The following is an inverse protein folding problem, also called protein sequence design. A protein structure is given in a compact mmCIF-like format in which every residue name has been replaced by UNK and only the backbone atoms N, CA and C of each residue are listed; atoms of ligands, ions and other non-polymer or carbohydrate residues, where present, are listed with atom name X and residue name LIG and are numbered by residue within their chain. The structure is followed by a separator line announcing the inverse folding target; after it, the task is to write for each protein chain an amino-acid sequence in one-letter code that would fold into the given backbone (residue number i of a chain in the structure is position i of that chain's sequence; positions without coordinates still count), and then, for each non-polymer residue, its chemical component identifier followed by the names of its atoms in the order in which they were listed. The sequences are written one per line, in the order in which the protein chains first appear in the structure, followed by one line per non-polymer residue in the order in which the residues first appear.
data_IF_582404975371
#
_entry.id   IF_582404975371
#
_cell.length_a   1.000
_cell.length_b   1.000
_cell.length_c   1.000
_cell.angle_alpha   90.00
_cell.angle_beta   90.00
_cell.angle_gamma   90.00
#
_symmetry.space_group_name_H-M   'P 1'
#
loop_
_entity.id
_entity.type
_entity.pdbx_description
1 polymer ?
#
# COMPACT_ATOMS: atom_id res chain seq x y z
N UNK A 1 3.38 19.24 -6.96
CA UNK A 1 4.70 19.20 -5.98
C UNK A 1 3.39 19.03 -4.87
N UNK A 2 3.99 18.47 -3.70
CA UNK A 2 3.55 17.66 -2.56
C UNK A 2 2.76 18.95 -1.41
N UNK A 3 4.57 19.88 -1.27
CA UNK A 3 3.75 21.29 0.09
C UNK A 3 2.98 22.44 -0.59
N UNK A 4 2.87 22.50 -2.39
CA UNK A 4 1.16 22.60 -2.66
C UNK A 4 0.10 22.38 -2.36
N UNK A 5 -0.10 20.99 -2.64
CA UNK A 5 -0.76 19.73 -2.04
C UNK A 5 -1.58 19.86 -0.46
N UNK A 6 -0.30 20.03 0.08
CA UNK A 6 -0.61 19.80 1.29
C UNK A 6 -0.89 21.26 2.26
N UNK A 7 -0.28 22.21 1.46
CA UNK A 7 -1.03 23.63 1.59
C UNK A 7 -2.34 24.17 1.32
N UNK A 8 -2.81 23.69 0.23
CA UNK A 8 -4.31 23.63 -0.26
C UNK A 8 -5.06 23.31 0.80
N UNK A 9 -4.72 21.84 0.90
CA UNK A 9 -5.67 20.75 1.46
C UNK A 9 -5.66 21.58 3.10
N UNK A 10 -4.50 22.25 3.67
CA UNK A 10 -4.81 22.95 5.02
C UNK A 10 -5.43 24.25 4.74
N UNK A 11 -5.20 24.89 3.63
CA UNK A 11 -6.36 26.27 3.69
C UNK A 11 -7.79 25.53 3.88
N UNK A 12 -8.33 24.28 3.35
CA UNK A 12 -9.65 24.04 2.78
C UNK A 12 -10.04 23.56 4.09
N UNK A 13 -9.18 23.53 5.32
CA UNK A 13 -10.10 22.85 6.45
C UNK A 13 -10.73 23.64 7.34
N UNK A 14 -11.94 23.63 7.94
CA UNK A 14 -12.23 23.85 8.82
C UNK A 14 -11.54 23.44 10.33
N UNK A 15 -12.03 24.90 11.27
CA UNK A 15 -11.19 25.00 12.64
C UNK A 15 -10.73 23.60 13.41
N UNK A 16 -12.02 22.47 13.10
CA UNK A 16 -12.22 21.36 13.77
C UNK A 16 -11.28 20.06 12.59
N UNK A 17 -11.04 20.56 11.09
CA UNK A 17 -11.00 19.63 10.12
C UNK A 17 -9.45 18.77 10.19
N UNK A 18 -9.92 18.05 9.83
CA UNK A 18 -8.39 16.54 9.92
C UNK A 18 -7.84 16.23 8.83
N UNK A 19 -7.04 16.20 7.88
CA UNK A 19 -6.79 15.57 6.94
C UNK A 19 -6.14 14.03 7.22
N UNK A 20 -6.86 12.99 6.40
CA UNK A 20 -6.39 11.77 6.50
C UNK A 20 -5.35 11.26 5.36
N UNK A 21 -4.14 11.04 5.91
CA UNK A 21 -3.68 10.13 4.54
C UNK A 21 -3.29 8.54 4.56
N UNK A 22 -3.90 7.48 3.78
CA UNK A 22 -3.86 6.08 3.84
C UNK A 22 -2.94 5.74 3.30
N UNK A 23 -1.91 4.58 3.43
CA UNK A 23 -1.03 4.07 2.56
C UNK A 23 -0.91 2.12 3.09
N UNK A 24 0.16 1.52 2.59
CA UNK A 24 0.65 0.39 2.91
C UNK A 24 1.50 0.50 4.04
N UNK A 25 1.52 0.16 5.10
CA UNK A 25 2.10 0.28 6.07
C UNK A 25 4.15 -0.51 4.94
N UNK A 26 4.78 0.72 5.30
CA UNK A 26 6.53 0.53 4.53
C UNK A 26 6.74 -0.68 4.86
N UNK A 27 6.63 -1.30 6.37
CA UNK A 27 7.18 -2.04 7.17
C UNK A 27 6.80 -3.39 7.60
N UNK A 28 7.43 -4.76 7.17
CA UNK A 28 7.26 -5.39 7.78
C UNK A 28 5.63 -5.90 7.19
N UNK A 29 5.32 -5.76 5.85
CA UNK A 29 4.31 -6.07 4.55
C UNK A 29 4.13 -7.34 4.04
N UNK A 30 2.77 -7.83 4.42
CA UNK A 30 2.47 -9.29 4.50
C UNK A 30 1.70 -9.44 3.42
N UNK A 31 1.60 -8.56 2.59
CA UNK A 31 0.93 -8.71 1.01
C UNK A 31 1.41 -10.19 0.16
N UNK A 32 0.93 -11.10 0.34
CA UNK A 32 1.33 -12.38 -0.80
C UNK A 32 1.55 -11.90 -1.99
N UNK A 33 2.99 -12.16 -2.40
CA UNK A 33 3.36 -11.65 -3.68
C UNK A 33 4.23 -12.58 -3.74
N UNK A 34 4.60 -12.57 -5.35
CA UNK A 34 5.66 -13.33 -6.16
C UNK A 34 7.13 -13.02 -6.03
N UNK A 35 7.57 -13.21 -6.55
CA UNK A 35 9.46 -12.47 -6.62
C UNK A 35 9.26 -11.19 -7.30
N UNK A 36 9.07 -11.03 -8.70
CA UNK A 36 8.50 -9.33 -9.37
C UNK A 36 7.96 -8.52 -8.79
N UNK A 37 6.64 -9.10 -8.26
CA UNK A 37 5.84 -8.36 -7.52
C UNK A 37 6.15 -7.98 -6.49
N UNK A 38 7.37 -8.81 -5.57
CA UNK A 38 7.64 -8.18 -4.24
C UNK A 38 9.10 -7.23 -4.40
N UNK A 39 9.42 -7.54 -5.18
CA UNK A 39 10.77 -6.40 -5.84
C UNK A 39 9.93 -5.46 -5.96
N UNK A 40 8.99 -4.94 -6.97
CA UNK A 40 8.02 -3.98 -7.44
C UNK A 40 7.54 -3.17 -6.36
N UNK A 41 6.82 -3.85 -5.10
CA UNK A 41 6.68 -3.41 -3.86
C UNK A 41 7.00 -2.37 -2.78
N UNK A 42 8.60 -3.07 -2.69
CA UNK A 42 9.28 -2.83 -1.90
C UNK A 42 9.80 -1.35 -2.63
N UNK A 43 10.23 -1.54 -3.99
CA UNK A 43 10.26 -0.39 -4.27
C UNK A 43 9.57 0.78 -4.30
N UNK A 44 8.25 0.09 -4.40
CA UNK A 44 7.19 1.72 -4.23
C UNK A 44 7.13 1.60 -2.86
N UNK A 45 6.99 1.17 -1.68
CA UNK A 45 7.13 1.37 -0.48
C UNK A 45 8.11 2.04 -0.03
N UNK A 46 9.62 1.94 -0.44
CA UNK A 46 10.84 3.19 -0.18
C UNK A 46 10.47 4.53 -0.53
N UNK A 47 9.71 4.59 -1.79
CA UNK A 47 9.37 5.67 -2.26
C UNK A 47 8.00 6.63 -1.14
N UNK A 48 7.40 5.81 -0.78
CA UNK A 48 6.29 5.66 0.09
C UNK A 48 6.83 6.86 1.52
N UNK A 49 7.71 5.97 2.30
CA UNK A 49 9.01 5.74 3.55
C UNK A 49 9.26 7.09 3.11
N UNK A 50 9.71 7.84 1.83
CA UNK A 50 10.84 8.87 1.89
C UNK A 50 9.75 10.30 1.81
N UNK A 51 8.41 9.75 1.05
CA UNK A 51 7.31 10.52 1.15
C UNK A 51 6.25 10.94 2.76
N UNK A 52 6.46 9.92 3.49
CA UNK A 52 6.20 10.52 4.84
C UNK A 52 7.23 10.90 5.97
N UNK A 53 8.50 10.68 5.38
CA UNK A 53 9.58 11.56 6.08
C UNK A 53 9.27 13.35 5.71
N UNK A 54 9.31 13.01 4.37
CA UNK A 54 8.84 14.99 3.95
C UNK A 54 7.23 15.71 4.24
N UNK A 55 6.73 14.31 4.73
CA UNK A 55 5.36 14.95 5.35
C UNK A 55 5.80 15.68 6.82
N UNK A 56 6.42 14.42 7.37
CA UNK A 56 6.51 14.80 8.66
C UNK A 56 7.63 16.00 9.18
N UNK A 57 8.14 16.20 8.00
CA UNK A 57 8.87 17.75 7.91
C UNK A 57 8.30 18.68 8.02
N UNK A 58 7.36 18.65 7.25
CA UNK A 58 6.37 20.11 6.78
C UNK A 58 5.31 20.32 7.36
N UNK A 59 5.16 19.14 8.36
CA UNK A 59 3.58 19.51 9.21
C UNK A 59 3.78 19.08 10.97
N UNK A 60 3.33 19.86 11.41
CA UNK A 60 3.11 20.03 12.91
C UNK A 60 1.83 18.89 13.44
N UNK A 61 2.30 18.05 14.67
CA UNK A 61 1.09 17.21 15.28
C UNK A 61 0.21 16.42 14.27
N UNK A 62 1.62 15.53 13.79
CA UNK A 62 0.87 14.30 13.09
C UNK A 62 0.72 12.89 13.86
N UNK A 63 -0.03 12.61 13.83
CA UNK A 63 -0.48 11.49 14.46
C UNK A 63 -0.32 9.79 13.68
N UNK A 64 -0.06 8.95 14.03
CA UNK A 64 -0.17 7.81 13.31
C UNK A 64 -1.15 6.68 13.91
N UNK A 65 -1.66 6.18 12.94
CA UNK A 65 -2.53 5.17 13.32
C UNK A 65 -2.37 4.02 12.30
N UNK A 66 -2.56 2.50 12.90
CA UNK A 66 -2.41 1.23 12.15
C UNK A 66 -3.50 0.85 12.39
N UNK A 67 -4.47 0.50 11.12
CA UNK A 67 -5.31 -0.47 11.04
C UNK A 67 -4.79 -2.31 10.22
N UNK A 68 -5.20 -2.64 11.16
CA UNK A 68 -5.15 -4.40 10.66
C UNK A 68 -6.03 -4.71 10.71
N UNK A 69 -5.85 -6.02 9.18
CA UNK A 69 -7.31 -6.84 8.37
C UNK A 69 -7.10 -7.74 8.82
N UNK A 70 -7.48 -9.19 9.04
CA UNK A 70 -6.94 -10.67 8.55
C UNK A 70 -7.96 -10.98 7.65
N UNK A 71 -7.17 -10.92 6.32
CA UNK A 71 -7.76 -11.05 4.62
C UNK A 71 -7.54 -12.51 4.81
N UNK A 72 -8.76 -13.36 4.39
CA UNK A 72 -9.04 -14.53 4.19
C UNK A 72 -9.54 -14.76 2.59
N UNK A 73 -8.90 -15.42 1.86
CA UNK A 73 -9.52 -14.85 0.50
C UNK A 73 -8.95 -16.20 0.25
N UNK A 74 -9.50 -17.19 -1.24
CA UNK A 74 -9.33 -18.05 -1.97
C UNK A 74 -8.37 -18.29 -3.14
N UNK A 75 -7.65 -18.76 -3.11
CA UNK A 75 -6.66 -18.65 -3.84
C UNK A 75 -6.87 -18.24 -5.36
N UNK A 76 -7.83 -18.74 -5.80
CA UNK A 76 -8.32 -18.94 -7.40
C UNK A 76 -8.99 -16.75 -6.78
N UNK A 77 -9.39 -16.84 -6.48
CA UNK A 77 -9.65 -14.81 -6.23
C UNK A 77 -8.55 -14.09 -6.18
N UNK A 78 -7.69 -14.48 -5.53
CA UNK A 78 -6.44 -13.93 -5.35
C UNK A 78 -5.97 -13.48 -6.59
N UNK A 79 -5.79 -14.75 -7.28
CA UNK A 79 -5.13 -15.25 -8.87
C UNK A 79 -5.80 -13.83 -9.82
N UNK A 80 -7.15 -13.93 -9.93
CA UNK A 80 -8.05 -12.97 -10.57
C UNK A 80 -7.54 -11.83 -10.32
N UNK A 81 -7.44 -11.82 -8.97
CA UNK A 81 -7.00 -9.85 -8.84
C UNK A 81 -5.64 -9.61 -8.97
N UNK A 82 -4.43 -10.67 -9.51
CA UNK A 82 -3.25 -10.38 -9.96
C UNK A 82 -3.43 -10.15 -11.06
N UNK A 83 -4.21 -11.00 -12.02
CA UNK A 83 -4.34 -10.69 -13.47
C UNK A 83 -4.96 -9.62 -13.54
N UNK A 84 -5.92 -9.12 -12.94
CA UNK A 84 -6.64 -7.98 -13.30
C UNK A 84 -5.83 -6.25 -12.41
N UNK A 85 -4.38 -6.84 -11.86
CA UNK A 85 -3.58 -5.77 -11.44
C UNK A 85 -4.31 -4.55 -10.61
N UNK A 86 -4.62 -5.65 -9.76
CA UNK A 86 -5.23 -4.99 -8.45
C UNK A 86 -4.50 -3.74 -7.37
N UNK A 87 -2.96 -3.84 -7.39
CA UNK A 87 -2.43 -2.92 -7.15
C UNK A 87 -1.62 -2.33 -8.39
N UNK A 88 -1.03 -1.27 -7.65
CA UNK A 88 -0.13 -0.85 -8.43
C UNK A 88 1.46 -1.07 -9.11
N UNK A 89 1.69 -1.96 -8.15
CA UNK A 89 2.89 -2.69 -8.05
C UNK A 89 3.37 -3.60 -9.20
N UNK A 90 1.78 -4.21 -9.22
CA UNK A 90 1.51 -5.09 -10.62
C UNK A 90 1.27 -4.37 -12.04
N UNK A 91 1.34 -2.86 -12.49
CA UNK A 91 1.13 -2.35 -13.45
C UNK A 91 2.27 -2.53 -14.57
N UNK A 92 3.54 -2.38 -13.57
CA UNK A 92 4.82 -2.46 -15.04
C UNK A 92 4.85 -3.99 -14.94
N UNK A 93 4.40 -4.89 -14.28
CA UNK A 93 5.00 -6.18 -14.78
C UNK A 93 4.52 -6.52 -15.80
N UNK A 94 5.26 -7.40 -17.01
CA UNK A 94 5.39 -7.90 -17.99
C UNK A 94 4.22 -9.18 -18.09
N UNK A 95 3.09 -9.28 -19.48
CA UNK A 95 2.81 -10.46 -19.06
C UNK A 95 3.20 -11.78 -18.94
N UNK A 96 4.86 -12.17 -19.52
CA UNK A 96 5.55 -12.84 -19.23
C UNK A 96 5.69 -13.53 -17.74
N UNK A 97 6.17 -11.90 -17.21
CA UNK A 97 6.72 -12.24 -15.67
C UNK A 97 5.05 -12.58 -14.55
N UNK A 98 3.86 -11.91 -15.25
CA UNK A 98 2.55 -11.87 -14.74
C UNK A 98 2.34 -13.79 -14.95
N UNK A 99 2.56 -14.15 -15.92
CA UNK A 99 1.86 -15.52 -15.92
C UNK A 99 2.92 -16.64 -15.04
N UNK A 100 4.73 -16.50 -15.22
CA UNK A 100 5.37 -16.67 -13.93
C UNK A 100 5.11 -16.63 -12.71
N UNK A 101 4.32 -15.45 -12.05
CA UNK A 101 4.39 -15.11 -10.78
C UNK A 101 3.31 -15.54 -10.41
N UNK A 102 2.04 -15.85 -11.36
CA UNK A 102 0.97 -16.52 -11.14
C UNK A 102 0.86 -18.33 -11.19
N UNK A 103 2.16 -19.05 -11.73
CA UNK A 103 2.42 -19.76 -11.39
C UNK A 103 3.36 -20.34 -9.87
N UNK A 104 4.33 -19.25 -9.16
CA UNK A 104 4.87 -18.82 -7.96
C UNK A 104 3.66 -19.00 -6.95
N UNK A 105 2.91 -18.09 -7.24
CA UNK A 105 1.23 -18.54 -6.39
C UNK A 105 1.05 -19.56 -6.47
N UNK A 106 0.49 -20.37 -7.63
CA UNK A 106 -0.06 -21.84 -7.29
C UNK A 106 0.49 -22.77 -6.66
N UNK A 107 1.72 -22.87 -6.85
CA UNK A 107 2.98 -23.48 -6.37
C UNK A 107 3.17 -23.64 -4.93
N UNK A 108 2.91 -22.43 -3.91
CA UNK A 108 3.30 -21.65 -2.61
C UNK A 108 1.52 -21.71 -2.29
N UNK A 109 0.58 -21.45 -2.33
CA UNK A 109 -0.75 -21.94 -1.71
C UNK A 109 -1.49 -22.62 -2.69
N UNK A 110 -2.54 -23.51 -1.57
CA UNK A 110 -3.06 -24.55 -1.60
C UNK A 110 -4.38 -24.42 -2.44
N UNK A 111 -5.43 -23.72 -1.13
CA UNK A 111 -6.53 -23.45 -1.42
C UNK A 111 -7.13 -22.35 -1.23
N UNK A 112 -6.47 -21.59 0.10
CA UNK A 112 -6.46 -20.13 0.69
C UNK A 112 -5.19 -19.55 0.86
N UNK A 113 -5.46 -18.39 1.17
CA UNK A 113 -4.72 -17.53 1.09
C UNK A 113 -5.11 -16.74 2.60
N UNK A 114 -3.72 -16.44 3.58
CA UNK A 114 -4.37 -15.77 4.58
C UNK A 114 -3.58 -14.63 5.09
N UNK A 115 -3.45 -13.27 5.04
CA UNK A 115 -2.69 -12.56 5.86
C UNK A 115 -3.21 -11.75 6.82
N UNK A 116 -2.36 -10.70 7.15
CA UNK A 116 -2.59 -9.61 8.07
C UNK A 116 -2.43 -8.22 6.86
N UNK A 117 -3.45 -7.54 6.39
CA UNK A 117 -3.13 -6.23 6.00
C UNK A 117 -3.26 -5.41 6.48
N UNK A 118 -1.92 -4.52 6.38
CA UNK A 118 -2.00 -3.13 7.68
C UNK A 118 -1.97 -1.93 6.90
N UNK A 119 -2.74 -1.24 6.92
CA UNK A 119 -3.20 -0.07 6.77
C UNK A 119 -2.31 0.79 7.48
N UNK A 120 -1.63 1.74 7.07
CA UNK A 120 -1.03 3.23 7.67
C UNK A 120 -2.28 4.39 7.97
N UNK A 121 -2.55 4.72 8.67
CA UNK A 121 -3.31 6.17 8.31
C UNK A 121 -2.28 7.43 9.56
N UNK A 122 -1.90 8.15 8.30
CA UNK A 122 -1.36 9.62 9.09
C UNK A 122 -2.44 10.56 9.49
N UNK A 123 -2.62 11.23 10.25
CA UNK A 123 -3.71 12.44 10.62
C UNK A 123 -2.91 13.69 10.36
N UNK A 124 -3.34 14.63 10.34
CA UNK A 124 -3.01 15.96 10.92
C UNK A 124 -4.68 17.05 11.33
N UNK A 125 -4.23 17.71 11.65
CA UNK A 125 -5.18 19.01 12.32
C UNK A 125 -4.81 20.49 11.70
N UNK A 126 -5.45 21.44 11.54
CA UNK A 126 -5.20 22.80 11.63
C UNK A 126 -4.86 23.24 12.70
#
# INVERSE_FOLDING_TARGET
NLNRLLNLAQKSLNNKGKILIFSLTTKNNKIPCFKKMRKNLEKSLKKDEALFKLIKKNLKEISYTNFNFKVKITKQKYIKMIKNRYISCLLSVSRKDLVNGIAEINLKYKKKIQFLDTLLCISFSK
#
